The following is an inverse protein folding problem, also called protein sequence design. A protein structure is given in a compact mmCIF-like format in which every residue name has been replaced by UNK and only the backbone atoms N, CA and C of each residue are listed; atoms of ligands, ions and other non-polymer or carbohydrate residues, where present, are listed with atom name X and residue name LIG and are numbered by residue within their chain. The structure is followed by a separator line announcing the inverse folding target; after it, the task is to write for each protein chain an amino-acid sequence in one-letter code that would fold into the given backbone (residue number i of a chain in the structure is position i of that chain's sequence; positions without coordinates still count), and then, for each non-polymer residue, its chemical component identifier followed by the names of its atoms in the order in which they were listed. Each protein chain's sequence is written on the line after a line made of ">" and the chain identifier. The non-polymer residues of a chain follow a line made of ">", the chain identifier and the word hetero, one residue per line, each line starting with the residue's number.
data_IF_563739552154
#
_entry.id   IF_563739552154
#
_cell.length_a   1.000
_cell.length_b   1.000
_cell.length_c   1.000
_cell.angle_alpha   90.00
_cell.angle_beta   90.00
_cell.angle_gamma   90.00
#
_symmetry.space_group_name_H-M   'P 1'
#
loop_
_entity.id
_entity.type
_entity.pdbx_description
1 polymer ?
#
# COMPACT_ATOMS: atom_id res chain seq x y z
N UNK A 1 -10.60 -6.42 31.41
CA UNK A 1 -11.28 -5.28 29.89
C UNK A 1 -10.71 -5.97 28.87
N UNK A 2 -12.27 -5.73 28.31
CA UNK A 2 -12.39 -6.00 26.76
C UNK A 2 -11.84 -5.02 25.91
N UNK A 3 -10.59 -5.26 24.86
CA UNK A 3 -10.30 -3.87 24.25
C UNK A 3 -10.75 -4.48 22.16
N UNK A 4 -11.75 -3.52 21.69
CA UNK A 4 -11.99 -3.84 20.47
C UNK A 4 -10.45 -3.21 19.63
N UNK A 5 -10.22 -3.96 18.68
CA UNK A 5 -9.24 -3.03 18.14
C UNK A 5 -10.01 -2.20 17.15
N UNK A 6 -9.85 -1.33 16.80
CA UNK A 6 -10.10 -0.31 15.49
C UNK A 6 -9.21 -0.13 14.32
N UNK A 7 -9.38 -0.42 13.00
CA UNK A 7 -8.51 0.49 12.15
C UNK A 7 -8.89 0.86 11.18
N UNK A 8 -8.53 2.40 11.27
CA UNK A 8 -8.78 3.44 9.89
C UNK A 8 -8.23 3.88 8.81
N UNK A 9 -8.97 3.46 7.40
CA UNK A 9 -8.10 4.30 6.39
C UNK A 9 -8.67 4.94 5.96
N UNK A 10 -7.47 6.75 5.97
CA UNK A 10 -7.84 7.68 5.10
C UNK A 10 -7.28 8.00 4.24
N UNK A 11 -7.92 8.22 3.19
CA UNK A 11 -7.22 8.47 1.64
C UNK A 11 -6.14 9.70 1.55
N UNK A 12 -4.57 9.46 1.59
CA UNK A 12 -3.90 10.76 1.38
C UNK A 12 -3.15 9.91 0.47
N UNK A 13 -2.47 11.62 -0.31
CA UNK A 13 -1.81 11.52 -1.51
C UNK A 13 -0.74 10.91 -1.04
N UNK A 14 0.00 10.34 -2.16
CA UNK A 14 1.44 9.95 -1.82
C UNK A 14 2.66 10.81 -1.92
N UNK A 15 3.58 10.76 -1.68
CA UNK A 15 4.69 12.10 -1.40
C UNK A 15 5.22 12.27 -2.58
N UNK A 16 5.07 11.28 -4.04
CA UNK A 16 5.94 12.50 -5.33
C UNK A 16 4.12 13.02 -5.82
N UNK A 17 2.97 13.12 -5.78
CA UNK A 17 2.25 13.81 -5.74
C UNK A 17 1.65 15.19 -5.12
N UNK A 18 2.11 14.88 -4.02
CA UNK A 18 1.57 15.88 -2.74
C UNK A 18 3.25 15.75 -1.81
N UNK A 19 3.99 16.31 -1.94
CA UNK A 19 5.15 16.65 -0.71
C UNK A 19 4.37 17.07 0.72
N UNK A 20 3.26 16.49 1.04
CA UNK A 20 3.06 17.29 2.56
C UNK A 20 4.13 17.07 3.66
N UNK A 21 4.26 18.21 4.49
CA UNK A 21 4.73 18.02 5.95
C UNK A 21 4.15 17.21 7.05
N UNK A 22 4.33 15.89 6.99
CA UNK A 22 3.55 14.64 7.51
C UNK A 22 4.15 14.79 9.29
N UNK A 23 5.05 15.44 9.59
CA UNK A 23 5.23 15.22 11.13
C UNK A 23 4.59 16.67 11.47
N UNK A 24 4.08 17.82 10.84
CA UNK A 24 3.72 19.00 11.05
C UNK A 24 1.85 18.18 11.13
N UNK A 25 1.70 17.64 10.22
CA UNK A 25 -0.02 17.03 9.44
C UNK A 25 -0.84 16.15 10.73
N UNK A 26 0.06 15.45 11.06
CA UNK A 26 -0.42 13.67 11.35
C UNK A 26 -1.52 14.11 12.96
N UNK A 27 -1.15 14.58 13.77
CA UNK A 27 -1.49 14.67 14.96
C UNK A 27 -3.37 15.56 15.04
N UNK A 28 -3.11 16.59 14.24
CA UNK A 28 -4.45 17.76 13.59
C UNK A 28 -4.81 16.56 12.87
N UNK A 29 -4.43 16.02 11.61
CA UNK A 29 -5.31 15.01 11.10
C UNK A 29 -5.81 13.75 11.04
N UNK A 30 -5.24 13.22 12.79
CA UNK A 30 -5.57 12.16 13.08
C UNK A 30 -7.02 12.62 13.86
N UNK A 31 -6.74 13.99 14.41
CA UNK A 31 -7.93 14.23 15.65
C UNK A 31 -8.95 14.74 14.85
N UNK A 32 -8.73 15.16 13.22
CA UNK A 32 -9.65 15.38 12.50
C UNK A 32 -10.68 14.62 12.05
N UNK A 33 -10.14 12.91 12.04
CA UNK A 33 -10.75 11.81 11.77
C UNK A 33 -11.66 11.20 12.66
N UNK A 34 -10.76 11.64 13.88
CA UNK A 34 -11.23 11.24 15.06
C UNK A 34 -12.81 11.87 15.45
N UNK A 35 -12.88 13.21 15.49
CA UNK A 35 -13.97 13.99 15.47
C UNK A 35 -15.11 13.70 14.59
N UNK A 36 -14.52 13.30 13.41
CA UNK A 36 -15.81 12.93 12.24
C UNK A 36 -16.02 11.32 12.43
N UNK A 37 -15.53 11.01 12.90
CA UNK A 37 -16.22 9.62 13.32
C UNK A 37 -16.87 9.58 14.56
N UNK A 38 -16.73 10.13 15.30
CA UNK A 38 -17.83 10.50 16.70
C UNK A 38 -18.96 11.64 15.86
N UNK A 39 -19.10 12.49 15.12
CA UNK A 39 -20.21 13.16 14.32
C UNK A 39 -20.98 11.89 13.51
N UNK A 40 -20.30 10.67 12.87
CA UNK A 40 -20.86 9.27 12.35
C UNK A 40 -21.89 8.32 13.38
N UNK A 41 -21.53 8.63 14.53
CA UNK A 41 -21.75 7.70 15.34
C UNK A 41 -21.07 7.05 16.35
N UNK A 42 -19.89 7.03 16.13
CA UNK A 42 -18.78 5.91 17.01
C UNK A 42 -18.55 7.28 18.31
N UNK A 43 -20.04 7.78 19.20
CA UNK A 43 -19.53 8.33 20.14
C UNK A 43 -18.72 7.69 21.38
N UNK A 44 -17.86 8.57 22.15
CA UNK A 44 -17.05 8.40 22.91
C UNK A 44 -15.72 7.50 22.26
N UNK A 45 -15.47 7.79 21.30
CA UNK A 45 -14.29 7.52 20.46
C UNK A 45 -13.06 7.97 21.04
N UNK A 46 -13.28 9.43 20.75
CA UNK A 46 -12.17 10.63 21.29
C UNK A 46 -11.46 10.39 22.74
N UNK A 47 -12.67 10.07 23.43
CA UNK A 47 -12.45 9.92 24.99
C UNK A 47 -11.37 8.92 25.34
N UNK A 48 -12.39 7.52 24.70
CA UNK A 48 -11.81 6.32 25.17
C UNK A 48 -10.94 5.54 24.35
N UNK A 49 -10.30 5.87 23.41
CA UNK A 49 -9.61 4.83 21.97
C UNK A 49 -7.97 5.50 22.63
N UNK A 50 -6.96 4.42 22.69
CA UNK A 50 -5.79 4.20 22.76
C UNK A 50 -5.19 4.37 21.53
N UNK A 51 -4.45 5.21 21.03
CA UNK A 51 -3.54 4.86 19.51
C UNK A 51 -2.67 4.19 19.90
N UNK A 52 -2.53 3.06 19.43
CA UNK A 52 -1.37 2.31 19.24
C UNK A 52 -0.42 2.58 18.46
N UNK A 53 -1.15 3.17 17.15
CA UNK A 53 -0.19 3.38 15.85
C UNK A 53 -0.69 4.39 14.87
N UNK A 54 -0.17 5.11 14.11
CA UNK A 54 -0.56 6.13 12.81
C UNK A 54 0.88 5.87 12.04
N UNK A 55 0.23 5.58 10.69
CA UNK A 55 1.07 5.41 9.77
C UNK A 55 1.10 6.25 8.93
N UNK A 56 1.51 7.07 8.26
CA UNK A 56 1.61 7.93 6.56
C UNK A 56 2.42 7.76 5.96
N UNK A 57 1.88 8.43 4.70
CA UNK A 57 3.16 8.05 3.64
C UNK A 57 4.68 7.89 3.84
N UNK A 58 4.88 9.02 5.34
CA UNK A 58 6.07 9.61 5.47
C UNK A 58 6.92 7.76 5.93
N UNK A 59 5.84 7.62 6.91
CA UNK A 59 6.17 6.29 7.89
C UNK A 59 6.92 4.90 6.62
N UNK A 60 5.53 5.23 5.72
CA UNK A 60 6.02 4.30 4.57
C UNK A 60 6.82 4.29 3.77
N UNK A 61 7.36 5.57 3.40
CA UNK A 61 8.71 5.46 2.79
C UNK A 61 9.85 5.15 3.36
N UNK A 62 10.04 5.33 5.05
CA UNK A 62 10.62 5.03 5.78
C UNK A 62 10.66 3.57 5.42
N UNK A 63 10.16 2.68 5.56
CA UNK A 63 10.17 1.31 5.48
C UNK A 63 10.47 0.90 3.98
N UNK A 64 10.80 1.54 2.98
CA UNK A 64 10.72 1.39 1.34
C UNK A 64 9.90 1.35 0.46
N UNK A 65 8.58 1.67 1.09
CA UNK A 65 7.29 1.97 0.12
C UNK A 65 7.85 3.01 -0.73
N UNK A 66 7.77 2.91 -2.29
CA UNK A 66 8.05 3.51 -3.42
C UNK A 66 7.21 4.54 -3.16
N UNK A 67 7.38 5.99 -3.21
CA UNK A 67 6.54 7.36 -2.89
C UNK A 67 5.45 7.44 -1.84
N UNK A 68 5.95 6.30 -0.98
CA UNK A 68 4.97 6.35 1.15
C UNK A 68 4.00 5.56 0.63
N UNK A 69 3.75 4.91 -0.69
CA UNK A 69 2.81 3.99 -0.17
C UNK A 69 2.52 2.53 -0.61
N UNK A 70 1.63 2.12 0.98
CA UNK A 70 1.99 0.58 0.73
C UNK A 70 1.03 -0.56 0.13
N UNK A 71 0.05 0.33 -0.99
CA UNK A 71 -0.66 -0.62 -2.10
C UNK A 71 0.26 -0.76 -3.61
N UNK A 72 1.12 -0.34 -3.51
CA UNK A 72 1.90 -0.32 -5.21
C UNK A 72 1.21 0.61 -5.62
N UNK A 73 1.43 0.61 -7.49
CA UNK A 73 0.80 1.37 -8.33
C UNK A 73 -0.85 1.25 -8.04
N UNK A 74 -0.94 2.86 -8.89
CA UNK A 74 -2.33 3.42 -8.11
C UNK A 74 -3.30 1.83 -9.00
N UNK A 75 -4.74 2.49 -9.61
CA UNK A 75 -5.62 2.18 -10.37
C UNK A 75 -5.69 2.87 -11.55
N UNK A 76 -4.73 3.48 -12.10
CA UNK A 76 -4.87 4.61 -12.92
C UNK A 76 -5.27 3.44 -14.36
N UNK A 77 -5.19 4.05 -15.61
CA UNK A 77 -5.44 3.90 -16.84
C UNK A 77 -4.04 3.16 -16.90
N UNK A 78 -3.08 4.28 -17.13
CA UNK A 78 -1.29 4.24 -17.08
C UNK A 78 -0.63 3.17 -16.56
N UNK A 79 -1.53 2.29 -15.13
CA UNK A 79 -0.77 2.06 -14.10
C UNK A 79 -1.54 0.26 -13.90
N UNK A 80 -2.45 0.15 -14.74
CA UNK A 80 -2.93 -1.05 -14.72
C UNK A 80 -2.89 -1.77 -15.81
N UNK A 81 -3.06 -3.31 -16.13
CA UNK A 81 -3.62 -3.97 -16.80
C UNK A 81 -2.18 -4.16 -17.71
N UNK A 82 -1.57 -4.12 -19.04
CA UNK A 82 -0.53 -4.10 -20.00
C UNK A 82 0.49 -3.20 -19.65
N UNK A 83 0.21 -1.65 -19.40
CA UNK A 83 1.27 -0.88 -18.63
C UNK A 83 1.31 -1.21 -17.31
N UNK A 84 1.56 -2.49 -16.14
CA UNK A 84 2.15 -2.23 -15.90
C UNK A 84 3.73 -2.84 -15.54
N UNK A 85 4.10 -2.55 -15.12
CA UNK A 85 6.28 -3.29 -15.33
C UNK A 85 5.87 -4.38 -15.52
N UNK A 86 6.56 -4.90 -16.61
CA UNK A 86 6.10 -6.39 -16.54
C UNK A 86 7.39 -7.26 -15.71
N UNK A 87 6.73 -8.44 -15.31
CA UNK A 87 7.61 -9.51 -14.47
C UNK A 87 8.83 -9.91 -15.07
N UNK A 88 8.87 -10.08 -16.55
CA UNK A 88 9.95 -10.80 -17.71
C UNK A 88 10.01 -10.38 -19.11
N UNK A 89 11.25 -10.24 -19.48
CA UNK A 89 12.61 -9.70 -19.19
C UNK A 89 12.40 -8.86 -18.42
N UNK A 90 12.67 -8.30 -17.02
CA UNK A 90 12.29 -6.92 -16.23
C UNK A 90 13.67 -6.32 -16.65
N UNK A 91 13.20 -5.07 -17.12
CA UNK A 91 14.44 -3.71 -17.53
C UNK A 91 15.43 -4.49 -18.69
N UNK A 92 14.74 -5.34 -19.41
CA UNK A 92 15.27 -5.95 -20.60
C UNK A 92 16.67 -7.05 -20.63
N UNK A 93 16.72 -7.21 -18.69
CA UNK A 93 17.39 -8.43 -18.56
C UNK A 93 17.00 -9.74 -18.63
N UNK A 94 17.54 -10.75 -19.42
CA UNK A 94 16.91 -12.01 -19.46
C UNK A 94 17.14 -13.00 -18.37
N UNK A 95 18.27 -12.73 -17.28
CA UNK A 95 18.09 -13.73 -16.06
C UNK A 95 17.72 -13.04 -14.90
N UNK A 96 16.56 -12.12 -14.83
CA UNK A 96 16.30 -10.64 -13.96
C UNK A 96 14.20 -11.42 -13.77
N UNK A 97 14.05 -11.96 -12.95
CA UNK A 97 12.25 -11.83 -13.10
C UNK A 97 11.93 -11.06 -11.80
N UNK A 98 10.83 -10.29 -11.93
CA UNK A 98 9.99 -9.38 -10.74
C UNK A 98 9.31 -10.41 -10.03
N UNK A 99 9.23 -10.43 -8.99
CA UNK A 99 7.93 -10.81 -8.06
C UNK A 99 6.94 -9.80 -7.33
N UNK A 100 5.86 -9.77 -7.29
CA UNK A 100 4.96 -9.20 -6.06
C UNK A 100 4.36 -8.03 -6.65
N UNK A 101 3.50 -7.06 -5.58
CA UNK A 101 2.49 -6.37 -6.17
C UNK A 101 2.78 -5.29 -7.33
N UNK A 102 3.53 -5.37 -7.35
CA UNK A 102 4.66 -3.82 -7.87
C UNK A 102 4.15 -4.34 -9.55
N UNK A 103 4.33 -4.99 -9.84
CA UNK A 103 4.36 -5.86 -11.20
C UNK A 103 3.18 -6.84 -11.31
N UNK A 104 3.46 -7.57 -12.85
CA UNK A 104 2.31 -8.17 -13.22
C UNK A 104 2.27 -9.96 -11.98
N UNK A 105 0.74 -9.68 -11.92
CA UNK A 105 -0.37 -9.81 -12.49
C UNK A 105 -1.00 -8.57 -11.38
N UNK A 106 -0.54 -8.14 -10.41
CA UNK A 106 -1.08 -6.57 -9.84
C UNK A 106 -1.00 -6.54 -8.45
N UNK A 107 -1.40 -5.95 -7.73
CA UNK A 107 -2.22 -5.64 -6.24
C UNK A 107 -3.07 -6.44 -5.64
N UNK A 108 -2.72 -6.87 -4.11
CA UNK A 108 -3.73 -7.84 -3.50
C UNK A 108 -2.69 -8.98 -3.42
N UNK A 109 -3.46 -9.59 -2.12
CA UNK A 109 -3.01 -10.95 -1.76
C UNK A 109 -2.54 -12.11 -2.36
N UNK A 110 -3.72 -12.24 -3.28
CA UNK A 110 -4.10 -13.82 -4.48
C UNK A 110 -3.21 -13.33 -5.73
N UNK A 111 -3.02 -12.12 -5.76
CA UNK A 111 -2.18 -11.28 -7.50
C UNK A 111 -0.35 -11.52 -7.16
N UNK A 112 -0.43 -11.69 -5.68
CA UNK A 112 0.82 -11.51 -4.97
C UNK A 112 1.78 -12.66 -5.31
N UNK A 113 1.28 -13.09 -4.69
CA UNK A 113 1.49 -14.53 -4.42
C UNK A 113 1.01 -15.83 -5.99
N UNK A 114 0.57 -15.19 -6.57
CA UNK A 114 0.62 -15.44 -8.27
C UNK A 114 1.59 -15.12 -9.14
N UNK A 115 1.97 -13.68 -8.79
CA UNK A 115 3.33 -12.93 -8.84
C UNK A 115 4.87 -13.99 -8.81
N UNK A 116 4.23 -14.56 -7.55
CA UNK A 116 5.85 -15.20 -6.70
C UNK A 116 5.55 -16.72 -7.70
N UNK A 117 4.36 -17.35 -8.01
CA UNK A 117 4.20 -18.44 -8.29
C UNK A 117 4.80 -18.72 -9.85
N UNK A 118 4.36 -17.49 -10.29
CA UNK A 118 4.82 -17.28 -12.22
C UNK A 118 6.93 -17.00 -12.10
N UNK A 119 7.24 -16.55 -10.93
CA UNK A 119 8.41 -16.16 -11.34
C UNK A 119 9.04 -17.37 -11.02
N UNK A 120 8.58 -18.08 -9.69
CA UNK A 120 9.23 -19.52 -9.90
C UNK A 120 9.48 -20.35 -10.38
N UNK A 121 8.25 -20.39 -11.43
CA UNK A 121 7.87 -21.18 -12.54
C UNK A 121 9.40 -20.89 -13.80
N UNK A 122 9.22 -19.90 -13.90
CA UNK A 122 10.35 -19.06 -15.27
C UNK A 122 12.00 -19.13 -14.26
N UNK A 123 11.75 -19.87 -13.32
CA UNK A 123 13.35 -19.72 -12.77
C UNK A 123 13.51 -21.35 -12.72
N UNK A 124 12.70 -22.37 -12.38
CA UNK A 124 12.50 -23.42 -12.61
C UNK A 124 12.31 -24.13 -14.40
N UNK A 125 12.53 -23.34 -15.02
CA UNK A 125 12.66 -23.55 -16.56
C UNK A 125 11.26 -24.00 -17.16
N UNK A 126 9.74 -24.30 -16.03
CA UNK A 126 8.58 -24.75 -16.17
C UNK A 126 8.13 -23.68 -17.50
N UNK A 127 7.79 -23.27 -18.42
CA UNK A 127 7.49 -22.48 -19.59
C UNK A 127 5.75 -22.93 -19.57
N UNK A 128 5.49 -22.16 -20.40
CA UNK A 128 3.93 -21.91 -20.61
C UNK A 128 4.25 -22.91 -22.35
N UNK A 129 3.65 -24.18 -22.02
CA UNK A 129 3.19 -24.69 -23.12
C UNK A 129 2.05 -24.28 -23.57
#
# INVERSE_FOLDING_TARGET
>A
MRYEPISVLAPAPNLTKAPLDWDAITDPYTEEILGLLEQRGFAGLASDISIARVDTPATWLGMGHGAGTPFALAHTFTQTGPFRPRNYPAYGIDNLVMAGSSTTPGVGVPTTILSGALAARRIGGGGVK
#
